data_IF_649130432269
#
_entry.id   IF_649130432269
#
_cell.length_a   1.000
_cell.length_b   1.000
_cell.length_c   1.000
_cell.angle_alpha   90.00
_cell.angle_beta   90.00
_cell.angle_gamma   90.00
#
_symmetry.space_group_name_H-M   'P 1'
#
loop_
_entity.id
_entity.type
_entity.pdbx_description
1 polymer ?
#
# COMPACT_ATOMS: atom_id res chain seq x y z
N UNK A 1 -6.11 -17.13 -16.19
CA UNK A 1 -6.05 -15.58 -16.45
C UNK A 1 -6.64 -14.69 -14.96
N UNK A 2 -7.79 -14.67 -14.49
CA UNK A 2 -8.56 -14.39 -13.35
C UNK A 2 -7.85 -14.57 -12.31
N UNK A 3 -7.31 -15.84 -12.05
CA UNK A 3 -6.38 -16.31 -10.89
C UNK A 3 -4.78 -15.27 -11.00
N UNK A 4 -4.33 -15.40 -12.20
CA UNK A 4 -3.25 -14.41 -12.47
C UNK A 4 -3.51 -12.63 -11.92
N UNK A 5 -4.68 -12.42 -12.52
CA UNK A 5 -4.49 -11.30 -12.08
C UNK A 5 -4.63 -10.52 -10.41
N UNK A 6 -5.44 -11.43 -9.89
CA UNK A 6 -5.22 -11.73 -8.25
C UNK A 6 -4.01 -11.79 -7.66
N UNK A 7 -3.71 -12.87 -7.85
CA UNK A 7 -1.99 -13.01 -7.93
C UNK A 7 -0.74 -12.35 -8.03
N UNK A 8 -1.13 -11.57 -9.09
CA UNK A 8 -0.12 -10.35 -9.40
C UNK A 8 -0.25 -8.87 -8.46
N UNK A 9 -1.54 -8.87 -8.36
CA UNK A 9 -1.96 -8.08 -7.66
C UNK A 9 -0.82 -7.19 -6.47
N UNK A 10 -0.38 -6.73 -6.51
CA UNK A 10 0.76 -6.32 -5.08
C UNK A 10 0.34 -6.01 -3.97
N UNK A 11 -1.29 -5.68 -3.99
CA UNK A 11 -1.48 -4.75 -2.84
C UNK A 11 -2.64 -6.21 -2.01
N UNK A 12 -3.12 -6.73 -3.23
CA UNK A 12 -4.45 -7.59 -2.54
C UNK A 12 -5.69 -7.00 -2.74
N UNK A 13 -5.46 -5.67 -3.39
CA UNK A 13 -6.54 -4.67 -3.53
C UNK A 13 -7.74 -5.60 -4.68
N UNK A 14 -7.18 -6.50 -4.95
CA UNK A 14 -8.17 -7.50 -5.96
C UNK A 14 -8.64 -8.80 -5.83
N UNK A 15 -9.29 -9.50 -5.81
CA UNK A 15 -10.04 -10.22 -5.25
C UNK A 15 -11.48 -10.68 -5.85
N UNK A 16 -11.42 -12.28 -5.82
CA UNK A 16 -12.71 -13.42 -6.67
C UNK A 16 -13.49 -13.40 -5.93
N UNK A 17 -14.73 -13.30 -6.07
CA UNK A 17 -15.55 -13.26 -5.64
C UNK A 17 -17.13 -13.25 -5.91
N UNK A 18 -18.13 -14.16 -5.28
CA UNK A 18 -19.24 -14.69 -5.72
C UNK A 18 -19.79 -13.38 -5.83
N UNK A 19 -20.94 -13.27 -6.74
CA UNK A 19 -21.91 -11.72 -7.26
C UNK A 19 -22.21 -11.65 -5.98
N UNK A 20 -23.01 -12.40 -5.25
CA UNK A 20 -23.66 -11.91 -4.30
C UNK A 20 -23.23 -11.36 -3.01
N UNK A 21 -21.73 -11.90 -3.04
CA UNK A 21 -20.90 -11.25 -2.04
C UNK A 21 -20.09 -10.22 -2.06
N UNK A 22 -20.33 -9.20 -3.49
CA UNK A 22 -19.93 -7.72 -3.75
C UNK A 22 -20.10 -7.32 -2.85
N UNK A 23 -18.93 -6.56 -2.71
CA UNK A 23 -19.21 -5.15 -1.71
C UNK A 23 -20.13 -3.79 -2.59
N UNK A 24 -20.63 -2.92 -2.04
CA UNK A 24 -20.87 -1.42 -2.91
C UNK A 24 -20.18 -0.88 -2.22
N UNK A 25 -19.35 -0.06 -2.50
CA UNK A 25 -19.15 1.37 -1.80
C UNK A 25 -18.22 2.81 -2.67
N UNK A 26 -17.71 3.55 -2.17
CA UNK A 26 -17.45 4.62 -2.86
C UNK A 26 -16.07 4.11 -2.98
N UNK A 27 -15.05 3.57 -2.59
CA UNK A 27 -13.90 2.96 -2.72
C UNK A 27 -13.54 1.24 -3.97
N UNK A 28 -15.04 0.71 -3.63
CA UNK A 28 -14.92 -0.52 -4.09
C UNK A 28 -15.78 -0.41 -5.67
N UNK A 29 -14.75 -0.90 -6.30
CA UNK A 29 -15.13 -1.04 -7.30
C UNK A 29 -14.87 -2.81 -8.27
N UNK A 30 -16.45 -3.10 -9.24
CA UNK A 30 -16.63 -4.42 -9.31
C UNK A 30 -16.84 -4.54 -10.88
N UNK A 31 -15.71 -5.38 -11.30
CA UNK A 31 -16.01 -6.20 -12.65
C UNK A 31 -16.42 -7.83 -12.20
N UNK A 32 -18.09 -7.50 -13.39
CA UNK A 32 -18.29 -8.82 -13.40
C UNK A 32 -17.65 -9.72 -15.10
N UNK A 33 -17.61 -11.22 -14.00
CA UNK A 33 -16.69 -12.08 -15.04
C UNK A 33 -17.65 -12.82 -15.80
N UNK A 34 -18.93 -13.37 -15.01
CA UNK A 34 -19.50 -14.00 -15.54
C UNK A 34 -20.98 -13.83 -14.71
N UNK A 35 -21.96 -14.42 -14.51
CA UNK A 35 -23.27 -14.84 -14.30
C UNK A 35 -23.26 -14.66 -12.45
N UNK A 36 -21.85 -15.12 -12.23
CA UNK A 36 -21.90 -16.37 -10.90
C UNK A 36 -20.01 -14.91 -9.54
N UNK A 37 -19.40 -14.78 -11.03
CA UNK A 37 -18.32 -14.19 -10.46
C UNK A 37 -18.14 -12.69 -10.83
N UNK A 38 -17.37 -11.97 -9.88
CA UNK A 38 -16.97 -10.81 -10.34
C UNK A 38 -15.55 -10.77 -9.47
N UNK A 39 -14.85 -9.69 -10.13
CA UNK A 39 -13.92 -8.85 -9.79
C UNK A 39 -13.97 -7.79 -8.90
N UNK A 40 -13.80 -7.85 -7.68
CA UNK A 40 -14.03 -6.74 -6.32
C UNK A 40 -12.64 -5.87 -6.19
N UNK A 41 -12.36 -4.11 -6.76
CA UNK A 41 -11.32 -3.76 -6.22
C UNK A 41 -11.62 -2.61 -5.64
N UNK A 42 -10.44 -2.62 -3.97
CA UNK A 42 -10.44 -2.02 -2.91
C UNK A 42 -9.52 -1.20 -3.77
N UNK A 43 -9.97 0.55 -4.19
CA UNK A 43 -9.38 1.53 -4.45
C UNK A 43 -8.81 2.25 -3.48
N UNK A 44 -8.43 2.01 -2.15
CA UNK A 44 -7.74 2.67 -1.22
C UNK A 44 -6.84 1.88 -0.90
N UNK A 45 -6.55 0.69 -1.51
CA UNK A 45 -5.26 -0.11 -1.30
C UNK A 45 -4.65 -0.49 -2.99
N UNK A 46 -5.71 0.01 -3.67
CA UNK A 46 -5.01 0.10 -5.67
C UNK A 46 -3.87 1.37 -5.63
N UNK A 47 -2.47 0.71 -5.84
CA UNK A 47 -1.55 1.66 -6.39
C UNK A 47 -1.51 2.17 -7.63
N UNK A 48 -2.51 1.67 -8.31
CA UNK A 48 -2.69 1.72 -9.69
C UNK A 48 -1.58 1.92 -10.83
N UNK A 49 -0.39 0.21 -10.72
CA UNK A 49 0.23 -0.23 -10.93
C UNK A 49 0.28 -0.76 -12.78
N UNK A 50 -1.03 -0.52 -12.90
CA UNK A 50 -1.93 -1.44 -14.01
C UNK A 50 -1.84 -2.61 -14.45
N UNK A 51 -0.86 -3.35 -13.71
CA UNK A 51 -0.52 -4.96 -13.65
C UNK A 51 -2.20 -5.86 -14.51
N UNK A 52 -3.07 -5.54 -13.30
CA UNK A 52 -4.22 -6.32 -13.55
C UNK A 52 -4.64 -5.67 -15.01
N UNK A 53 -4.51 -4.67 -15.26
CA UNK A 53 -4.90 -3.86 -16.50
C UNK A 53 -4.06 -4.88 -17.61
N UNK A 54 -2.96 -4.77 -17.75
CA UNK A 54 -1.96 -5.66 -18.94
C UNK A 54 -1.90 -7.15 -19.20
N UNK A 55 -2.86 -7.56 -17.98
CA UNK A 55 -3.28 -9.09 -18.04
C UNK A 55 -4.90 -9.00 -18.27
N UNK A 56 -5.58 -8.06 -17.99
CA UNK A 56 -7.20 -8.42 -18.72
C UNK A 56 -7.24 -7.16 -19.47
N UNK A 57 -6.48 -6.71 -20.54
CA UNK A 57 -7.14 -5.19 -21.20
C UNK A 57 -8.55 -5.10 -21.77
N UNK A 58 -9.39 -6.24 -22.22
CA UNK A 58 -10.53 -6.32 -22.62
C UNK A 58 -11.51 -6.04 -21.24
N UNK A 59 -11.54 -6.08 -19.92
CA UNK A 59 -11.82 -6.22 -18.59
C UNK A 59 -11.84 -5.37 -18.00
N UNK A 60 -10.61 -4.42 -17.69
CA UNK A 60 -10.21 -3.51 -16.66
C UNK A 60 -9.50 -2.60 -17.55
N UNK A 61 -9.80 -1.21 -16.95
CA UNK A 61 -9.52 0.48 -17.45
C UNK A 61 -8.93 0.81 -16.54
N UNK A 62 -7.81 1.92 -16.82
CA UNK A 62 -7.46 2.84 -16.00
C UNK A 62 -8.58 3.25 -15.47
N UNK A 63 -8.78 4.48 -14.20
CA UNK A 63 -9.53 5.11 -13.79
C UNK A 63 -9.02 6.62 -14.65
N UNK A 64 -9.70 7.82 -14.39
CA UNK A 64 -10.12 8.73 -14.68
C UNK A 64 -9.20 9.88 -12.84
N UNK A 65 -9.06 9.06 -12.17
CA UNK A 65 -8.62 10.47 -11.42
C UNK A 65 -6.54 10.17 -11.31
N UNK A 66 -6.08 11.29 -10.99
CA UNK A 66 -5.13 11.46 -11.00
C UNK A 66 -4.57 11.78 -9.60
N UNK A 67 -3.29 11.14 -8.99
CA UNK A 67 -2.64 11.19 -8.01
C UNK A 67 -1.27 10.39 -8.21
N UNK A 68 -0.55 10.07 -7.17
CA UNK A 68 0.72 9.98 -6.40
C UNK A 68 0.43 8.62 -5.61
N UNK A 69 1.63 7.42 -5.71
CA UNK A 69 1.29 6.68 -4.98
C UNK A 69 2.84 6.89 -4.26
N UNK A 70 2.80 7.22 -2.78
CA UNK A 70 3.96 7.35 -2.01
C UNK A 70 5.35 6.33 -1.28
N UNK A 71 6.13 6.43 -1.25
CA UNK A 71 6.82 5.62 -1.24
C UNK A 71 8.15 5.98 -0.36
N UNK A 72 8.57 5.37 0.92
CA UNK A 72 9.76 6.05 1.76
C UNK A 72 10.61 4.35 1.75
N UNK A 73 11.96 5.27 2.25
CA UNK A 73 13.03 4.12 2.66
C UNK A 73 13.33 3.80 1.28
N UNK A 74 13.22 4.23 -0.16
CA UNK A 74 14.55 3.79 -1.33
C UNK A 74 15.86 4.33 -1.60
N UNK A 75 16.32 3.10 -2.03
CA UNK A 75 18.12 3.43 -1.62
C UNK A 75 18.05 2.93 -3.17
N UNK A 76 19.41 3.49 -3.39
CA UNK A 76 20.45 3.06 -4.72
C UNK A 76 21.73 2.53 -4.15
N UNK A 77 21.94 1.22 -4.49
CA UNK A 77 23.42 0.78 -4.22
C UNK A 77 24.24 0.76 -5.75
N UNK A 78 25.46 0.36 -5.31
CA UNK A 78 25.97 -0.03 -6.72
C UNK A 78 26.62 -1.55 -6.93
N UNK A 79 25.71 -2.51 -6.10
CA UNK A 79 26.18 -3.72 -6.28
C UNK A 79 24.64 -4.39 -6.58
N UNK A 80 23.44 -3.71 -6.08
CA UNK A 80 21.81 -4.61 -6.59
C UNK A 80 21.47 -3.43 -7.59
N UNK A 81 21.39 -2.42 -7.59
CA UNK A 81 20.96 -1.12 -7.90
C UNK A 81 20.16 -0.58 -7.42
N UNK A 82 18.48 -0.22 -8.28
CA UNK A 82 17.76 1.09 -7.51
C UNK A 82 16.89 -0.18 -6.46
N UNK A 83 16.51 0.18 -5.41
CA UNK A 83 15.35 -0.31 -4.69
C UNK A 83 14.46 0.85 -4.58
N UNK A 84 13.42 0.38 -4.54
CA UNK A 84 12.18 0.78 -4.34
C UNK A 84 12.04 0.80 -2.99
N UNK A 85 11.16 2.09 -2.63
CA UNK A 85 10.38 2.18 -1.15
C UNK A 85 9.59 1.41 -0.96
N UNK A 86 8.79 1.01 0.35
CA UNK A 86 8.12 0.51 1.00
C UNK A 86 6.57 2.03 0.88
N UNK A 87 5.34 1.24 0.21
CA UNK A 87 4.45 1.82 -0.12
C UNK A 87 3.56 2.33 0.99
N UNK A 88 3.53 4.14 1.33
CA UNK A 88 2.78 4.18 3.14
C UNK A 88 1.35 4.66 2.34
N UNK A 89 1.21 5.39 1.22
CA UNK A 89 0.21 6.26 0.74
C UNK A 89 -0.05 5.21 -0.11
N UNK A 90 -1.02 4.02 -0.86
CA UNK A 90 -1.23 3.84 -2.66
C UNK A 90 -1.19 4.67 -3.30
N UNK A 91 -2.11 5.80 -2.89
CA UNK A 91 -2.87 6.37 -4.07
C UNK A 91 -3.63 7.89 -3.03
N UNK A 92 -2.84 8.74 -3.27
CA UNK A 92 -3.04 10.22 -3.07
C UNK A 92 -3.51 10.88 -3.92
N UNK A 93 -4.85 11.55 -3.86
CA UNK A 93 -5.32 12.62 -5.00
C UNK A 93 -4.29 13.54 -5.43
N UNK A 94 -3.99 14.59 -6.18
CA UNK A 94 -3.32 15.22 -6.61
C UNK A 94 -3.92 16.09 -7.86
N UNK A 95 -5.27 16.86 -7.16
CA UNK A 95 -5.93 17.96 -8.14
C UNK A 95 -5.81 19.01 -7.67
N UNK A 96 -5.88 19.26 -6.53
CA UNK A 96 -6.24 20.41 -5.45
C UNK A 96 -4.91 21.07 -4.95
N UNK A 97 -4.83 21.93 -3.93
CA UNK A 97 -3.54 22.68 -3.79
C UNK A 97 -3.98 21.99 -2.41
N UNK A 98 -5.06 21.76 -1.81
CA UNK A 98 -5.42 20.91 -0.53
C UNK A 98 -4.42 19.89 -0.51
N UNK A 99 -4.92 19.19 -1.95
CA UNK A 99 -3.77 17.68 -1.66
C UNK A 99 -2.52 17.76 -2.28
N UNK A 100 -1.99 19.11 -2.70
CA UNK A 100 -0.38 19.06 -2.23
C UNK A 100 -0.41 19.55 -1.33
N UNK A 101 -0.97 20.28 -0.11
CA UNK A 101 -0.12 20.60 1.10
C UNK A 101 -0.64 19.44 1.60
N UNK A 102 -1.62 18.77 1.79
CA UNK A 102 -1.31 16.86 2.59
C UNK A 102 -0.14 16.43 1.98
N UNK A 103 0.36 16.23 1.09
CA UNK A 103 1.73 16.02 0.53
C UNK A 103 2.88 16.16 1.24
N UNK A 104 2.83 17.62 1.47
CA UNK A 104 3.70 18.40 1.79
C UNK A 104 3.84 18.49 3.87
N UNK A 105 2.49 18.01 4.32
CA UNK A 105 2.34 18.29 5.39
C UNK A 105 2.96 16.44 5.49
N UNK A 106 3.07 15.41 4.72
CA UNK A 106 2.73 13.87 4.81
C UNK A 106 4.93 13.83 4.89
N UNK A 107 5.03 14.74 3.91
CA UNK A 107 6.23 14.73 3.86
C UNK A 107 7.35 15.22 5.23
N UNK A 108 6.93 16.08 5.60
CA UNK A 108 7.12 16.69 6.90
C UNK A 108 7.00 16.04 7.79
N UNK A 109 5.95 15.44 8.58
CA UNK A 109 6.14 14.26 9.10
C UNK A 109 6.90 13.11 9.17
N UNK A 110 6.99 12.80 8.06
CA UNK A 110 7.81 11.37 7.41
C UNK A 110 9.48 11.70 7.99
N UNK A 111 9.60 12.92 7.80
CA UNK A 111 10.77 14.15 7.95
C UNK A 111 11.57 14.03 9.57
N UNK A 112 10.20 14.39 10.15
CA UNK A 112 9.98 15.22 11.52
C UNK A 112 10.33 13.42 12.59
N UNK A 113 9.63 12.73 12.09
CA UNK A 113 9.90 11.11 12.33
C UNK A 113 11.30 10.33 12.34
N UNK A 114 11.59 10.73 11.46
CA UNK A 114 13.22 10.14 11.13
C UNK A 114 14.19 10.90 11.89
N UNK A 115 14.20 12.60 12.06
CA UNK A 115 14.53 13.22 12.96
C UNK A 115 14.82 13.21 14.31
N UNK A 116 13.73 12.36 14.66
CA UNK A 116 13.82 11.89 15.97
C UNK A 116 13.92 10.46 16.69
N UNK A 117 14.02 9.57 15.45
CA UNK A 117 14.05 8.21 15.72
C UNK A 117 15.18 7.44 15.09
N UNK A 118 15.93 7.85 14.09
CA UNK A 118 16.95 7.41 13.32
C UNK A 118 18.17 7.48 14.15
N UNK A 119 19.00 6.61 13.96
CA UNK A 119 20.75 6.44 14.59
C UNK A 119 21.22 7.11 13.94
N UNK A 120 22.49 7.24 13.99
CA UNK A 120 23.63 7.55 13.41
C UNK A 120 24.05 6.75 12.19
N UNK A 121 24.43 7.84 11.01
CA UNK A 121 24.27 6.75 9.59
C UNK A 121 22.95 6.22 9.12
N UNK A 122 21.81 5.45 9.79
CA UNK A 122 21.09 5.21 9.65
C UNK A 122 20.21 5.97 8.34
N UNK A 123 19.55 5.49 7.50
CA UNK A 123 19.00 5.51 6.51
C UNK A 123 17.11 5.33 6.58
N UNK A 124 16.33 6.04 6.09
CA UNK A 124 14.75 5.74 6.39
C UNK A 124 14.26 4.24 6.57
N UNK A 125 15.03 3.54 5.47
CA UNK A 125 14.34 1.99 5.05
C UNK A 125 14.95 1.59 5.87
N UNK A 126 16.15 1.68 6.67
CA UNK A 126 17.24 1.05 7.75
C UNK A 126 16.14 0.87 9.23
N UNK A 127 15.86 2.68 9.37
CA UNK A 127 15.00 2.79 10.44
C UNK A 127 13.79 1.76 10.81
N UNK A 128 12.49 1.78 9.64
CA UNK A 128 11.46 1.54 9.52
C UNK A 128 11.46 -0.19 9.39
N UNK A 129 12.53 -0.98 9.37
CA UNK A 129 13.48 -2.40 9.21
C UNK A 129 13.13 -2.33 11.05
N UNK A 130 14.34 -1.42 11.61
CA UNK A 130 14.68 -1.83 13.05
C UNK A 130 13.26 -1.64 13.94
N UNK A 131 12.48 -0.36 13.77
CA UNK A 131 11.23 -0.09 14.96
C UNK A 131 9.91 -0.36 14.27
N UNK A 132 9.91 -1.09 12.48
CA UNK A 132 8.82 -1.69 12.60
C UNK A 132 7.79 -0.78 11.56
N UNK A 133 7.12 -1.48 10.57
CA UNK A 133 6.60 -0.24 9.92
C UNK A 133 5.21 0.21 10.32
N UNK A 134 4.18 -0.34 11.15
CA UNK A 134 3.62 -0.36 12.03
C UNK A 134 4.04 0.92 12.92
N UNK A 135 5.22 1.47 13.35
CA UNK A 135 5.22 2.19 14.47
C UNK A 135 5.40 3.27 13.67
N UNK A 136 6.08 3.02 12.04
CA UNK A 136 6.41 4.27 11.25
C UNK A 136 5.09 4.44 10.80
N UNK A 137 4.07 3.97 10.66
CA UNK A 137 2.97 4.65 9.91
C UNK A 137 2.09 5.54 10.50
N UNK A 138 1.90 4.72 12.34
CA UNK A 138 1.26 5.70 13.43
C UNK A 138 2.01 6.79 13.70
N UNK A 139 3.09 6.63 13.85
CA UNK A 139 4.06 7.67 13.74
C UNK A 139 4.08 9.29 13.02
N UNK A 140 3.58 8.59 11.91
CA UNK A 140 3.26 9.84 10.72
C UNK A 140 1.46 9.92 11.02
N UNK A 141 1.24 9.18 11.72
CA UNK A 141 -0.39 9.87 11.69
C UNK A 141 -0.87 9.17 10.54
N UNK A 142 -0.58 7.94 10.21
CA UNK A 142 -1.18 7.38 9.30
C UNK A 142 -2.11 6.28 9.75
N UNK A 143 -3.39 5.95 8.72
CA UNK A 143 -3.96 4.64 9.33
C UNK A 143 -3.20 3.26 8.79
N UNK A 144 -3.12 2.03 9.66
CA UNK A 144 -2.16 1.09 9.56
C UNK A 144 -3.27 0.04 8.93
N UNK A 145 -2.80 0.03 7.41
CA UNK A 145 -3.72 -1.36 6.48
C UNK A 145 -3.01 -2.55 6.42
N UNK A 146 -3.63 -3.53 7.26
CA UNK A 146 -3.42 -4.75 7.36
C UNK A 146 -2.28 -5.29 5.96
N UNK A 147 -2.87 -5.40 4.91
CA UNK A 147 -2.82 -6.23 3.80
C UNK A 147 -0.91 -5.52 3.34
N UNK A 148 -1.44 -3.72 3.44
CA UNK A 148 0.19 -3.43 3.31
C UNK A 148 1.30 -3.85 4.27
N UNK A 149 0.75 -4.35 5.99
CA UNK A 149 1.74 -4.82 6.73
C UNK A 149 2.18 -5.99 6.45
N UNK A 150 1.48 -7.05 5.93
CA UNK A 150 1.54 -8.24 5.70
C UNK A 150 2.63 -8.33 4.92
N UNK A 151 2.05 -7.80 3.60
CA UNK A 151 2.67 -8.26 2.12
C UNK A 151 3.43 -6.94 1.52
N UNK A 152 4.48 -6.02 2.43
CA UNK A 152 4.74 -5.14 1.94
C UNK A 152 5.30 -5.08 0.99
N UNK A 153 5.25 -3.73 0.08
CA UNK A 153 5.48 -3.72 -1.24
C UNK A 153 6.86 -3.31 -0.98
N UNK A 154 7.87 -4.02 -1.54
CA UNK A 154 9.39 -4.01 -2.22
C UNK A 154 9.95 -3.15 -1.73
N UNK A 155 10.51 -3.25 -0.47
CA UNK A 155 12.08 -2.42 -0.45
C UNK A 155 12.70 -3.63 -0.31
N UNK A 156 13.45 -4.34 -0.68
CA UNK A 156 14.17 -5.78 -0.82
C UNK A 156 15.01 -5.23 0.34
N UNK A 157 15.31 -4.41 1.06
CA UNK A 157 16.18 -4.22 2.33
C UNK A 157 15.05 -3.97 3.52
N UNK A 158 13.90 -3.87 3.35
CA UNK A 158 13.05 -4.12 4.48
C UNK A 158 13.10 -5.74 4.30
N UNK A 159 13.44 -6.42 5.55
CA UNK A 159 12.92 -8.05 6.02
C UNK A 159 11.70 -7.28 6.29
N UNK A 160 10.72 -8.78 5.16
CA UNK A 160 9.16 -9.03 6.17
C UNK A 160 9.54 -9.79 7.11
N UNK A 161 10.56 -10.55 7.87
CA UNK A 161 9.97 -11.50 8.61
C UNK A 161 9.94 -10.74 9.94
N UNK A 162 9.06 -11.19 10.59
CA UNK A 162 8.28 -10.54 11.25
C UNK A 162 7.01 -9.73 11.47
N UNK A 163 7.12 -9.46 10.11
CA UNK A 163 5.91 -8.20 9.89
C UNK A 163 4.48 -8.48 9.82
N UNK A 164 4.13 -10.16 9.68
CA UNK A 164 3.04 -10.72 9.25
C UNK A 164 2.85 -10.99 11.77
N UNK A 165 3.89 -11.09 12.42
CA UNK A 165 3.36 -11.01 13.93
C UNK A 165 3.17 -9.09 13.89
N UNK A 166 3.55 -8.40 13.57
CA UNK A 166 3.74 -7.31 13.68
C UNK A 166 2.09 -6.71 13.43
N UNK A 167 1.24 -7.89 12.01
CA UNK A 167 0.16 -7.37 11.70
C UNK A 167 -0.79 -7.70 12.63
N UNK A 168 -0.70 -9.20 13.16
CA UNK A 168 -1.21 -10.10 14.02
C UNK A 168 -1.46 -9.26 15.55
N UNK A 169 -0.54 -8.46 15.72
CA UNK A 169 -0.71 -8.05 16.75
C UNK A 169 -1.16 -6.44 16.74
N UNK A 170 -1.48 -5.89 15.85
CA UNK A 170 -2.23 -4.55 15.28
C UNK A 170 -3.61 -5.28 15.07
N UNK A 171 -4.21 -6.04 14.93
CA UNK A 171 -5.48 -6.97 14.44
C UNK A 171 -5.89 -7.00 16.05
N UNK A 172 -4.97 -7.59 16.74
CA UNK A 172 -5.29 -8.04 17.91
C UNK A 172 -5.94 -6.96 18.97
N UNK A 173 -4.72 -5.87 18.81
CA UNK A 173 -5.51 -4.52 19.93
C UNK A 173 -6.37 -4.17 19.16
N UNK A 174 -6.54 -3.86 17.59
CA UNK A 174 -7.76 -3.41 17.24
C UNK A 174 -9.40 -3.87 17.64
N UNK A 175 -9.36 -4.84 17.55
CA UNK A 175 -10.20 -5.92 18.19
C UNK A 175 -10.62 -5.77 19.66
N UNK A 176 -9.56 -5.41 20.66
CA UNK A 176 -9.47 -5.00 21.89
C UNK A 176 -9.96 -4.13 22.18
N UNK A 177 -10.20 -2.47 21.30
CA UNK A 177 -10.76 -1.37 21.31
C UNK A 177 -12.37 -1.55 20.95
N UNK A 178 -12.64 -2.40 20.42
CA UNK A 178 -13.82 -2.28 19.88
C UNK A 178 -14.75 -2.88 20.47
#
# INVERSE_FOLDING_TARGET
MVNDVVARCPTKAIQLKQIVNVKAGEHISNVALNDTQALEIDNRDCVRCMHCINVMTGALAHGTDTGATILVGGKRTLKIGDLMGTVITPFMPMKTDADYQALVELAQKSIDFFAENALEHERTGEMIERIGLVNFLEGIGLEVDPNMVSAPRTNPYVRTDGWDEDAAKYMARKQSAA
#
